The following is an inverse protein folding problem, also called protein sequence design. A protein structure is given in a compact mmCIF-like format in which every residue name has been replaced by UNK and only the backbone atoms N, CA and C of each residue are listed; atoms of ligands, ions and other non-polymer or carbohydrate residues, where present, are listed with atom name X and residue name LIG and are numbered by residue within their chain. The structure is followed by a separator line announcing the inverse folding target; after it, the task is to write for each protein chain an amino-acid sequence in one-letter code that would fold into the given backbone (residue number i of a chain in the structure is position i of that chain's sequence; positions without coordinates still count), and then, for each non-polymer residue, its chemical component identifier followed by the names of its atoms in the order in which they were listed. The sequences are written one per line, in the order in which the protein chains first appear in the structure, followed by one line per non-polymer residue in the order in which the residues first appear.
data_IF_993695194532
#
_entry.id   IF_993695194532
#
_cell.length_a   1.000
_cell.length_b   1.000
_cell.length_c   1.000
_cell.angle_alpha   90.00
_cell.angle_beta   90.00
_cell.angle_gamma   90.00
#
_symmetry.space_group_name_H-M   'P 1'
#
loop_
_entity.id
_entity.type
_entity.pdbx_description
1 polymer ?
#
# COMPACT_ATOMS: atom_id res chain seq x y z
N UNK A 1 -14.66 -9.40 -21.71
CA UNK A 1 -12.85 -9.73 -20.99
C UNK A 1 -12.74 -10.74 -20.31
N UNK A 2 -12.09 -12.05 -21.24
CA UNK A 2 -11.50 -13.32 -21.19
C UNK A 2 -11.37 -13.80 -19.82
N UNK A 3 -12.07 -14.38 -19.13
CA UNK A 3 -11.59 -15.46 -17.87
C UNK A 3 -10.31 -16.16 -18.33
N UNK A 4 -9.31 -15.61 -17.94
CA UNK A 4 -7.42 -16.01 -17.83
C UNK A 4 -7.56 -16.89 -16.93
N UNK A 5 -8.66 -18.25 -17.02
CA UNK A 5 -8.65 -19.11 -15.83
C UNK A 5 -7.23 -20.07 -16.18
N UNK A 6 -5.94 -20.03 -16.41
CA UNK A 6 -5.13 -21.09 -16.83
C UNK A 6 -3.91 -20.26 -15.57
N UNK A 7 -2.71 -22.08 -15.25
CA UNK A 7 -1.82 -21.84 -14.46
C UNK A 7 -0.88 -20.65 -14.32
N UNK A 8 -0.75 -19.70 -15.15
CA UNK A 8 -0.36 -18.61 -15.72
C UNK A 8 -1.44 -17.46 -14.79
N UNK A 9 -2.19 -17.67 -14.51
CA UNK A 9 -2.50 -16.55 -14.34
C UNK A 9 -2.75 -16.81 -12.17
N UNK A 10 -2.34 -17.70 -11.60
CA UNK A 10 -2.11 -18.58 -10.36
C UNK A 10 -0.96 -18.02 -10.33
N UNK A 11 0.48 -18.23 -10.95
CA UNK A 11 1.66 -18.15 -10.57
C UNK A 11 1.68 -15.76 -10.56
N UNK A 12 1.20 -15.56 -11.29
CA UNK A 12 1.06 -14.07 -11.48
C UNK A 12 0.63 -13.47 -10.18
N UNK A 13 -0.49 -14.03 -9.68
CA UNK A 13 -1.06 -13.76 -8.76
C UNK A 13 0.04 -13.65 -7.39
N UNK A 14 0.86 -15.05 -7.40
CA UNK A 14 1.55 -15.61 -6.20
C UNK A 14 2.87 -14.69 -6.11
N UNK A 15 3.50 -14.04 -7.26
CA UNK A 15 4.41 -13.39 -7.63
C UNK A 15 4.26 -12.20 -6.60
N UNK A 16 2.78 -11.39 -7.17
CA UNK A 16 1.85 -9.87 -6.29
C UNK A 16 2.25 -10.21 -4.82
N UNK A 17 2.23 -11.37 -3.92
CA UNK A 17 3.03 -11.47 -2.74
C UNK A 17 4.54 -11.61 -2.47
N UNK A 18 4.93 -11.60 -3.27
CA UNK A 18 6.53 -11.95 -2.99
C UNK A 18 6.82 -10.43 -1.71
N UNK A 19 6.53 -9.18 -2.75
CA UNK A 19 7.17 -8.26 -1.86
C UNK A 19 6.68 -7.90 -0.61
N UNK A 20 5.16 -8.62 0.16
CA UNK A 20 4.51 -8.38 1.19
C UNK A 20 5.46 -9.72 1.95
N UNK A 21 5.37 -10.35 1.43
CA UNK A 21 6.25 -12.10 2.12
C UNK A 21 7.98 -11.28 2.46
N UNK A 22 8.55 -10.48 1.61
CA UNK A 22 9.42 -9.94 1.83
C UNK A 22 9.53 -9.40 3.23
N UNK A 23 8.84 -7.98 3.42
CA UNK A 23 8.62 -7.33 4.07
C UNK A 23 8.30 -8.06 5.54
N UNK A 24 7.29 -9.21 5.75
CA UNK A 24 7.08 -9.96 6.82
C UNK A 24 8.09 -10.83 7.18
N UNK A 25 9.29 -11.08 6.49
CA UNK A 25 10.12 -11.79 6.75
C UNK A 25 11.56 -11.48 7.40
N UNK A 26 11.52 -9.66 6.88
CA UNK A 26 12.21 -8.73 7.07
C UNK A 26 11.53 -7.99 8.56
N UNK A 27 10.94 -8.06 8.77
CA UNK A 27 9.89 -7.67 10.37
C UNK A 27 10.07 -8.66 11.54
N UNK A 28 9.84 -10.35 11.10
CA UNK A 28 9.95 -11.61 11.77
C UNK A 28 11.27 -11.65 12.62
N UNK A 29 12.23 -11.01 11.81
CA UNK A 29 13.66 -11.43 11.72
C UNK A 29 13.97 -10.57 12.89
N UNK A 30 14.06 -9.08 12.40
CA UNK A 30 14.15 -7.59 12.88
C UNK A 30 13.55 -7.92 14.80
N UNK A 31 12.73 -8.67 14.71
CA UNK A 31 11.35 -8.89 16.22
C UNK A 31 12.32 -10.40 16.71
N UNK A 32 12.70 -11.23 16.27
CA UNK A 32 13.79 -12.11 16.98
C UNK A 32 15.40 -11.56 16.97
N UNK A 33 15.73 -10.28 16.31
CA UNK A 33 16.93 -10.14 16.88
C UNK A 33 17.05 -9.15 17.92
N UNK A 34 16.22 -8.32 17.96
CA UNK A 34 15.61 -6.97 18.95
C UNK A 34 15.26 -7.89 20.38
N UNK A 35 14.37 -8.80 20.17
CA UNK A 35 13.59 -9.40 21.36
C UNK A 35 14.95 -10.29 22.23
N UNK A 36 15.03 -11.19 21.34
CA UNK A 36 15.67 -12.49 22.03
C UNK A 36 17.58 -11.67 21.51
N UNK A 37 17.99 -11.58 21.13
CA UNK A 37 19.76 -11.20 20.86
C UNK A 37 19.68 -9.90 21.71
N UNK A 38 18.71 -9.26 21.37
CA UNK A 38 19.42 -7.33 22.06
C UNK A 38 18.59 -7.70 23.56
N UNK A 39 17.78 -7.85 23.36
CA UNK A 39 16.97 -7.52 25.05
C UNK A 39 16.99 -9.01 25.83
N UNK A 40 17.05 -10.02 25.74
CA UNK A 40 17.12 -11.18 26.64
C UNK A 40 18.36 -11.96 26.85
N UNK A 41 19.97 -11.86 25.67
CA UNK A 41 21.26 -12.52 25.66
C UNK A 41 21.53 -10.88 25.61
N UNK A 42 21.64 -9.74 25.61
CA UNK A 42 22.33 -8.17 25.67
C UNK A 42 21.99 -7.42 26.59
N UNK A 43 21.09 -7.38 26.86
CA UNK A 43 20.83 -6.53 28.16
C UNK A 43 20.37 -6.73 29.51
N UNK A 44 21.42 -6.47 30.28
CA UNK A 44 21.26 -7.25 31.67
C UNK A 44 20.79 -6.82 32.53
N UNK A 45 20.23 -5.11 32.82
CA UNK A 45 19.30 -4.81 33.61
C UNK A 45 17.92 -5.09 33.21
N UNK A 46 17.42 -5.71 34.23
CA UNK A 46 15.94 -6.10 34.29
C UNK A 46 14.99 -4.79 33.99
N UNK A 47 14.91 -3.27 34.55
CA UNK A 47 14.38 -2.63 34.14
C UNK A 47 14.54 -1.84 33.04
N UNK A 48 16.09 -1.94 32.41
CA UNK A 48 15.99 -1.16 31.08
C UNK A 48 14.53 -2.14 30.17
N UNK A 49 15.45 -3.65 30.43
CA UNK A 49 15.03 -4.60 29.04
C UNK A 49 13.13 -4.64 29.80
N UNK A 50 12.15 -4.60 30.79
CA UNK A 50 11.27 -4.65 30.54
C UNK A 50 10.60 -2.91 29.75
N UNK A 51 11.66 -1.88 29.49
CA UNK A 51 10.97 -0.04 29.32
C UNK A 51 10.95 -0.79 27.61
N UNK A 52 12.17 -1.37 27.20
CA UNK A 52 12.38 -1.97 25.87
C UNK A 52 11.62 -2.71 25.17
N UNK A 53 11.31 -3.74 25.91
CA UNK A 53 9.95 -4.57 25.26
C UNK A 53 8.76 -4.20 25.12
N UNK A 54 8.14 -3.00 26.62
CA UNK A 54 7.05 -2.65 26.49
C UNK A 54 7.14 -1.59 25.59
N UNK A 55 7.61 -0.65 25.00
CA UNK A 55 7.58 0.39 24.29
C UNK A 55 7.92 -0.27 22.91
N UNK A 56 8.74 -1.61 22.65
CA UNK A 56 8.83 -2.37 21.48
C UNK A 56 7.71 -2.87 20.98
N UNK A 57 7.07 -3.55 21.93
CA UNK A 57 5.65 -4.21 21.24
C UNK A 57 4.87 -2.84 20.67
N UNK A 58 4.27 -2.44 21.67
CA UNK A 58 3.56 -1.08 21.56
C UNK A 58 3.62 -0.66 19.58
N UNK A 59 4.59 -0.21 19.20
CA UNK A 59 5.22 -0.10 18.40
C UNK A 59 5.74 -1.07 16.99
N UNK A 60 5.24 -2.22 17.41
CA UNK A 60 5.05 -3.01 16.62
C UNK A 60 4.04 -3.68 16.37
N UNK A 61 2.77 -3.52 17.21
CA UNK A 61 1.57 -3.64 17.18
C UNK A 61 1.20 -2.76 16.48
N UNK A 62 1.38 -1.60 16.28
CA UNK A 62 1.12 -0.37 15.79
C UNK A 62 1.28 -0.29 14.30
N UNK A 63 2.51 -0.73 14.02
CA UNK A 63 3.29 -1.19 12.89
C UNK A 63 2.32 -2.11 11.79
N UNK A 64 2.18 -3.63 12.70
CA UNK A 64 1.63 -4.75 12.00
C UNK A 64 -0.03 -3.96 11.70
N UNK A 65 -0.43 -3.68 12.77
CA UNK A 65 -2.18 -3.40 12.26
C UNK A 65 -2.46 -2.30 11.43
N UNK A 66 -1.72 -1.22 11.55
CA UNK A 66 -1.48 -0.02 10.30
C UNK A 66 -1.16 -1.03 9.11
N UNK A 67 -0.15 -1.80 8.56
CA UNK A 67 0.22 -2.43 7.57
C UNK A 67 -0.99 -3.54 7.27
N UNK A 68 -1.27 -4.49 8.02
CA UNK A 68 -2.21 -4.78 8.10
C UNK A 68 -3.47 -4.50 7.33
N UNK A 69 -3.97 -3.15 7.85
CA UNK A 69 -4.74 -2.77 7.26
C UNK A 69 -4.94 -2.21 5.96
N UNK A 70 -3.59 -1.51 5.84
CA UNK A 70 -3.39 -1.18 4.68
C UNK A 70 -3.23 -1.94 3.12
N UNK A 71 -2.53 -3.47 3.62
CA UNK A 71 -3.17 -4.64 2.68
C UNK A 71 -3.84 -4.95 2.27
N UNK A 72 -5.03 -5.08 3.37
CA UNK A 72 -6.20 -5.67 3.36
C UNK A 72 -7.35 -5.08 3.09
N UNK A 73 -7.60 -3.78 3.19
CA UNK A 73 -8.39 -2.81 2.86
C UNK A 73 -9.21 -3.00 1.66
N UNK A 74 -9.88 -3.11 1.26
CA UNK A 74 -10.46 -3.73 -0.31
C UNK A 74 -10.90 -2.01 -0.81
N UNK A 75 -10.32 -1.94 -1.98
CA UNK A 75 -10.91 -0.53 -2.74
C UNK A 75 -12.62 -0.32 -2.93
N UNK A 76 -13.03 0.62 -2.93
CA UNK A 76 -14.57 1.10 -3.04
C UNK A 76 -14.43 1.12 -4.40
N UNK A 77 -15.85 0.85 -4.39
CA UNK A 77 -16.42 0.23 -6.08
C UNK A 77 -16.59 1.45 -6.25
N UNK A 78 -16.51 2.12 -7.64
CA UNK A 78 -17.26 3.04 -7.81
C UNK A 78 -18.88 3.09 -8.41
N UNK A 79 -19.80 4.21 -7.61
CA UNK A 79 -21.39 3.95 -7.47
C UNK A 79 -21.70 3.82 -8.74
N UNK A 80 -22.71 2.73 -9.20
CA UNK A 80 -22.99 2.66 -10.56
C UNK A 80 -23.76 4.06 -11.16
N UNK A 81 -24.10 4.76 -11.15
CA UNK A 81 -24.59 6.11 -11.67
C UNK A 81 -23.44 6.34 -12.19
N UNK A 82 -22.11 6.17 -11.91
CA UNK A 82 -20.97 6.53 -12.91
C UNK A 82 -20.66 5.76 -14.00
N UNK A 83 -21.19 4.56 -13.75
CA UNK A 83 -21.15 3.22 -15.04
C UNK A 83 -22.17 4.04 -16.21
N UNK A 84 -21.55 3.78 -17.14
CA UNK A 84 -22.08 4.32 -18.60
C UNK A 84 -23.07 2.80 -19.10
N UNK A 85 -24.23 3.00 -19.19
CA UNK A 85 -25.02 1.98 -20.12
C UNK A 85 -24.81 1.93 -21.02
N UNK A 86 -24.66 0.05 -21.37
CA UNK A 86 -23.94 -0.36 -22.31
C UNK A 86 -24.08 -0.14 -23.84
N UNK A 87 -25.73 0.98 -24.38
CA UNK A 87 -26.39 1.50 -25.12
C UNK A 87 -25.62 2.17 -25.28
N UNK A 88 -25.49 3.45 -24.08
CA UNK A 88 -24.93 4.47 -24.98
C UNK A 88 -23.14 4.40 -25.12
N UNK A 89 -22.81 3.33 -24.29
CA UNK A 89 -21.19 2.82 -24.21
C UNK A 89 -20.83 2.76 -26.44
N UNK A 90 -22.10 1.78 -26.64
CA UNK A 90 -22.11 1.36 -28.01
C UNK A 90 -21.87 2.36 -28.99
N UNK A 91 -23.07 3.31 -28.75
CA UNK A 91 -23.21 4.90 -29.50
C UNK A 91 -21.93 5.75 -29.40
N UNK A 92 -21.23 5.67 -28.56
CA UNK A 92 -19.56 6.23 -27.71
C UNK A 92 -18.80 5.67 -29.03
N UNK A 93 -18.87 4.44 -29.14
CA UNK A 93 -17.94 3.75 -29.59
C UNK A 93 -18.27 3.73 -30.89
N UNK A 94 -19.36 3.91 -31.31
CA UNK A 94 -20.13 4.21 -32.91
C UNK A 94 -19.58 5.38 -33.60
N UNK A 95 -20.05 6.31 -32.94
CA UNK A 95 -19.48 7.94 -33.15
C UNK A 95 -18.39 8.15 -34.22
N UNK A 96 -18.43 8.64 -35.34
CA UNK A 96 -17.11 8.63 -35.86
C UNK A 96 -16.48 9.64 -35.88
N UNK A 97 -17.04 11.11 -34.98
CA UNK A 97 -16.43 12.13 -34.56
C UNK A 97 -16.09 12.49 -33.35
N UNK A 98 -15.05 12.81 -32.65
CA UNK A 98 -14.71 13.33 -31.38
C UNK A 98 -15.79 14.18 -30.86
N UNK A 99 -16.53 14.93 -31.52
CA UNK A 99 -17.25 16.13 -31.59
C UNK A 99 -19.16 15.13 -30.39
N UNK A 100 -19.03 14.38 -31.32
CA UNK A 100 -20.40 13.47 -31.54
C UNK A 100 -20.14 12.64 -29.77
N UNK A 101 -19.02 11.90 -29.95
CA UNK A 101 -17.89 10.78 -28.47
C UNK A 101 -18.76 12.10 -27.59
N UNK A 102 -18.11 13.53 -27.47
CA UNK A 102 -18.21 14.70 -26.26
C UNK A 102 -19.26 15.02 -25.95
N UNK A 103 -20.48 15.13 -26.80
CA UNK A 103 -22.24 15.57 -26.70
C UNK A 103 -22.65 13.99 -26.09
N UNK A 104 -22.15 12.92 -26.05
CA UNK A 104 -22.67 12.07 -25.67
C UNK A 104 -22.52 11.98 -24.34
N UNK A 105 -20.99 11.90 -23.86
CA UNK A 105 -20.27 12.04 -22.33
C UNK A 105 -21.05 13.29 -21.87
N UNK A 106 -21.19 14.63 -22.00
CA UNK A 106 -21.39 15.66 -21.60
C UNK A 106 -22.98 15.25 -21.18
N UNK A 107 -23.73 14.56 -22.27
CA UNK A 107 -25.07 14.56 -21.87
C UNK A 107 -24.98 13.85 -20.60
N UNK A 108 -24.64 12.98 -20.24
CA UNK A 108 -24.67 11.97 -19.31
C UNK A 108 -23.94 12.76 -17.72
N UNK A 109 -22.60 13.13 -17.72
CA UNK A 109 -22.35 13.78 -17.28
C UNK A 109 -23.05 15.11 -16.06
N UNK A 110 -23.98 15.25 -17.19
CA UNK A 110 -24.56 16.28 -16.21
C UNK A 110 -25.30 16.21 -15.29
N UNK A 111 -25.04 14.94 -15.40
CA UNK A 111 -26.46 14.68 -13.72
C UNK A 111 -25.61 14.10 -12.87
N UNK A 112 -24.02 14.18 -12.91
CA UNK A 112 -23.43 13.59 -12.04
C UNK A 112 -22.36 14.86 -11.17
N UNK A 113 -22.05 14.95 -9.74
CA UNK A 113 -21.51 16.00 -9.07
C UNK A 113 -20.05 15.78 -9.20
N UNK A 114 -19.76 16.31 -10.62
CA UNK A 114 -18.41 16.28 -11.18
C UNK A 114 -17.83 17.87 -10.98
N UNK A 115 -16.94 18.06 -10.39
CA UNK A 115 -16.10 19.73 -10.12
C UNK A 115 -15.04 20.05 -11.46
N UNK A 116 -14.20 18.70 -11.60
CA UNK A 116 -13.74 19.08 -12.71
C UNK A 116 -13.37 18.43 -13.94
N UNK A 117 -14.25 18.88 -14.90
CA UNK A 117 -14.07 19.09 -16.41
C UNK A 117 -13.53 18.36 -17.42
N UNK A 118 -12.52 17.87 -17.27
CA UNK A 118 -11.45 17.34 -18.41
C UNK A 118 -11.93 16.12 -19.19
N UNK A 119 -12.32 16.50 -20.40
CA UNK A 119 -13.77 16.18 -21.12
C UNK A 119 -12.55 14.93 -21.95
N UNK A 120 -11.12 15.05 -22.14
CA UNK A 120 -10.07 13.96 -22.61
C UNK A 120 -9.67 13.00 -21.51
N UNK A 121 -10.11 12.92 -20.27
CA UNK A 121 -9.54 12.35 -19.08
C UNK A 121 -10.98 11.20 -18.61
N UNK A 122 -11.69 12.06 -18.73
CA UNK A 122 -13.26 11.69 -17.85
C UNK A 122 -13.64 10.43 -17.86
N UNK A 123 -13.22 9.70 -19.23
CA UNK A 123 -13.79 7.87 -19.07
C UNK A 123 -12.73 7.13 -18.61
N UNK A 124 -13.26 5.74 -18.08
CA UNK A 124 -12.52 4.69 -18.58
C UNK A 124 -13.35 3.11 -19.04
N UNK A 125 -13.03 3.55 -20.34
CA UNK A 125 -13.14 2.32 -21.38
C UNK A 125 -13.50 0.85 -20.74
N UNK A 126 -12.14 0.85 -19.95
CA UNK A 126 -11.81 -0.49 -19.67
C UNK A 126 -12.66 -1.07 -18.61
N UNK A 127 -13.40 0.08 -17.90
CA UNK A 127 -14.48 -0.03 -16.47
C UNK A 127 -15.94 0.26 -16.97
N UNK A 128 -15.75 0.82 -18.26
CA UNK A 128 -16.88 1.61 -19.01
C UNK A 128 -17.75 2.52 -17.75
N UNK A 129 -17.27 3.17 -17.19
CA UNK A 129 -17.44 4.09 -16.56
C UNK A 129 -16.98 5.76 -16.80
N UNK A 130 -17.37 6.81 -16.50
CA UNK A 130 -17.04 8.12 -16.20
C UNK A 130 -16.54 8.51 -15.13
N UNK A 131 -15.25 8.49 -14.97
CA UNK A 131 -14.12 8.47 -13.64
C UNK A 131 -15.13 9.86 -12.72
N UNK A 132 -15.27 9.83 -11.65
CA UNK A 132 -15.56 10.23 -10.63
C UNK A 132 -14.32 11.44 -10.47
N UNK A 133 -14.08 12.65 -9.71
CA UNK A 133 -12.90 13.51 -9.54
C UNK A 133 -11.82 12.72 -8.82
N UNK A 134 -10.74 12.79 -9.25
CA UNK A 134 -9.49 12.20 -8.53
C UNK A 134 -9.37 10.51 -8.77
N UNK A 135 -10.29 10.20 -10.09
CA UNK A 135 -10.58 8.95 -10.19
C UNK A 135 -9.41 8.32 -10.89
N UNK A 136 -8.45 7.23 -11.03
CA UNK A 136 -7.75 6.99 -11.45
C UNK A 136 -8.37 5.34 -12.00
N UNK A 137 -7.59 4.53 -13.48
CA UNK A 137 -7.20 3.29 -13.00
C UNK A 137 -5.79 2.72 -13.35
N UNK A 138 -5.85 1.45 -12.42
CA UNK A 138 -5.34 1.02 -11.84
C UNK A 138 -5.22 -0.08 -13.01
N UNK A 139 -3.47 -0.36 -13.84
CA UNK A 139 -3.62 -1.57 -14.44
C UNK A 139 -3.40 -2.66 -13.62
N UNK A 140 -2.93 -2.60 -12.97
CA UNK A 140 -2.76 -3.71 -11.67
C UNK A 140 -3.65 -4.25 -11.01
N UNK A 141 -4.59 -3.33 -10.52
CA UNK A 141 -5.55 -3.91 -9.76
C UNK A 141 -7.02 -4.06 -11.02
N UNK A 142 -6.55 -3.68 -12.46
CA UNK A 142 -7.85 -3.57 -13.26
C UNK A 142 -8.73 -3.21 -12.96
N UNK A 143 -8.78 -2.25 -12.08
CA UNK A 143 -10.31 -1.76 -11.39
C UNK A 143 -10.19 0.11 -11.19
N UNK A 144 -11.16 0.69 -11.64
CA UNK A 144 -11.07 2.21 -11.04
C UNK A 144 -10.94 2.73 -9.67
N UNK A 145 -9.87 3.41 -8.95
CA UNK A 145 -9.59 3.76 -7.69
C UNK A 145 -10.04 4.99 -7.36
N UNK A 146 -11.23 5.26 -6.49
CA UNK A 146 -11.27 6.56 -6.12
C UNK A 146 -10.01 7.41 -5.29
N UNK A 147 -9.81 8.57 -5.35
CA UNK A 147 -8.43 9.87 -5.07
C UNK A 147 -7.50 8.76 -4.99
N UNK A 148 -7.07 7.95 -6.36
CA UNK A 148 -5.93 6.98 -6.23
C UNK A 148 -4.84 8.00 -6.18
N UNK A 149 -3.97 7.48 -5.35
CA UNK A 149 -2.35 8.36 -5.52
C UNK A 149 -1.31 7.11 -6.20
N UNK A 150 -1.02 6.19 -6.03
CA UNK A 150 -0.61 5.18 -6.72
C UNK A 150 -0.89 3.32 -6.77
N UNK A 151 -0.68 2.57 -7.13
CA UNK A 151 -0.48 1.00 -6.70
C UNK A 151 0.77 0.47 -6.18
N UNK A 152 1.36 0.26 -5.15
CA UNK A 152 2.25 -0.44 -4.07
C UNK A 152 2.58 -1.35 -4.02
N UNK A 153 3.50 -2.15 -5.00
CA UNK A 153 3.61 -3.37 -4.65
C UNK A 153 3.96 -4.07 -3.02
N UNK A 154 4.56 -3.41 -2.04
CA UNK A 154 4.97 -3.35 -0.81
C UNK A 154 3.88 -3.74 -0.38
N UNK A 155 3.10 -3.29 -0.30
CA UNK A 155 1.43 -3.45 0.20
C UNK A 155 0.54 -4.48 -0.08
N UNK A 156 0.72 -4.96 -1.97
CA UNK A 156 -0.06 -5.58 -2.86
C UNK A 156 -1.22 -5.46 -3.05
N UNK A 157 -1.23 -3.65 -3.27
CA UNK A 157 -2.98 -2.90 -2.98
C UNK A 157 -2.73 -1.42 -3.81
N UNK A 158 -3.69 -1.45 -3.94
CA UNK A 158 -3.81 0.36 -4.65
C UNK A 158 -4.01 1.02 -2.91
N UNK A 159 -3.12 2.42 -3.33
CA UNK A 159 -3.00 3.72 -2.23
C UNK A 159 -4.10 4.33 -2.40
N UNK A 160 -5.35 4.44 -1.97
CA UNK A 160 -6.50 5.50 -2.45
C UNK A 160 -7.40 5.61 -1.32
N UNK A 161 -8.66 6.00 -1.42
CA UNK A 161 -9.31 7.30 -0.64
C UNK A 161 -9.48 6.40 0.71
N UNK A 162 -9.90 4.37 0.26
CA UNK A 162 -10.33 4.25 1.71
C UNK A 162 -9.17 3.51 2.35
N UNK A 163 -7.61 3.62 1.90
CA UNK A 163 -6.93 3.25 3.01
C UNK A 163 -5.85 3.79 2.91
N UNK A 164 -5.83 5.34 2.36
CA UNK A 164 -4.90 6.36 2.45
C UNK A 164 -4.33 6.47 4.01
N UNK A 165 -5.39 6.54 4.84
CA UNK A 165 -5.20 7.39 6.33
C UNK A 165 -4.25 6.19 6.81
N UNK A 166 -4.38 4.70 5.93
CA UNK A 166 -3.89 3.33 6.87
C UNK A 166 -2.41 3.48 6.49
N UNK A 167 -2.06 3.92 5.05
CA UNK A 167 -0.84 3.83 4.85
C UNK A 167 -0.04 4.81 5.15
N UNK A 168 -0.59 5.97 5.67
CA UNK A 168 0.18 6.94 6.57
C UNK A 168 0.72 6.60 7.39
N UNK A 169 -0.44 5.86 8.56
CA UNK A 169 -0.18 5.39 10.16
C UNK A 169 0.58 4.39 9.41
N UNK A 170 0.80 3.24 8.72
CA UNK A 170 1.90 2.61 8.60
C UNK A 170 3.28 3.46 8.14
N UNK A 171 3.35 3.98 7.88
CA UNK A 171 4.60 4.68 7.05
C UNK A 171 5.25 5.34 8.56
N UNK A 172 4.30 6.13 9.68
CA UNK A 172 4.48 7.03 10.60
C UNK A 172 5.02 5.96 11.79
N UNK A 173 4.60 4.78 11.73
CA UNK A 173 4.90 3.92 13.00
C UNK A 173 5.93 2.92 12.40
N UNK A 174 6.21 2.86 11.19
CA UNK A 174 7.83 1.79 10.73
C UNK A 174 8.50 3.31 10.37
N UNK A 175 8.57 4.68 10.66
CA UNK A 175 9.53 5.53 10.94
C UNK A 175 9.60 5.35 12.15
N UNK A 176 8.67 5.48 13.16
CA UNK A 176 9.30 5.69 14.80
C UNK A 176 9.31 4.02 15.09
N UNK A 177 9.08 3.02 14.92
CA UNK A 177 9.61 1.58 15.00
C UNK A 177 10.81 1.62 14.89
N UNK A 178 11.58 2.11 13.33
CA UNK A 178 13.00 1.97 12.98
C UNK A 178 13.63 3.15 14.00
N UNK A 179 13.06 4.47 14.58
CA UNK A 179 13.90 5.32 15.37
C UNK A 179 14.40 4.39 16.73
N UNK A 180 13.31 4.29 17.37
CA UNK A 180 13.16 3.22 18.51
C UNK A 180 13.89 2.33 18.33
N UNK A 181 14.31 1.51 17.42
CA UNK A 181 15.04 0.40 17.32
C UNK A 181 16.67 0.71 17.35
N UNK A 182 16.89 2.00 16.40
CA UNK A 182 18.39 2.26 16.55
C UNK A 182 18.50 3.10 17.60
N UNK A 183 17.97 4.18 18.17
CA UNK A 183 18.31 4.44 19.27
C UNK A 183 18.31 4.07 20.53
N UNK A 184 18.01 2.60 20.60
CA UNK A 184 18.26 1.71 22.03
C UNK A 184 19.24 0.59 21.44
N UNK A 185 19.51 0.34 20.58
CA UNK A 185 20.37 -0.78 19.43
C UNK A 185 21.70 0.33 19.77
N UNK A 186 21.62 1.73 19.27
CA UNK A 186 22.96 2.24 19.39
C UNK A 186 24.26 2.14 20.27
N UNK A 187 23.61 2.07 21.75
CA UNK A 187 25.24 1.83 23.06
C UNK A 187 25.61 0.47 22.73
N UNK A 188 24.95 -0.52 22.05
CA UNK A 188 25.34 -2.11 21.90
C UNK A 188 26.11 -1.97 21.07
N UNK A 189 25.39 -1.49 19.21
CA UNK A 189 26.55 -1.35 18.66
C UNK A 189 27.18 -0.75 18.78
N UNK A 190 28.03 0.43 19.13
CA UNK A 190 28.62 1.03 19.80
C UNK A 190 30.03 -0.04 20.63
N UNK A 191 29.04 -0.85 21.72
CA UNK A 191 29.99 -1.40 22.48
C UNK A 191 30.21 -2.66 21.80
N UNK A 192 29.84 -3.48 21.20
CA UNK A 192 30.46 -4.39 20.26
C UNK A 192 31.28 -3.75 19.25
N UNK A 193 31.30 -2.66 18.85
CA UNK A 193 32.66 -1.93 17.84
C UNK A 193 34.00 -2.15 18.82
N UNK A 194 33.87 -1.39 20.09
CA UNK A 194 34.91 -1.23 20.71
C UNK A 194 35.23 -2.14 21.21
N UNK A 195 35.19 -3.26 21.59
CA UNK A 195 35.69 -4.60 22.27
C UNK A 195 36.05 -5.39 20.98
N UNK A 196 35.31 -5.23 19.54
CA UNK A 196 36.06 -5.96 18.55
C UNK A 196 37.32 -5.56 18.20
N UNK A 197 37.53 -3.98 17.99
CA UNK A 197 38.29 -2.97 17.99
C UNK A 197 39.39 -3.49 18.83
N UNK A 198 39.37 -3.27 20.25
CA UNK A 198 40.41 -4.00 21.40
C UNK A 198 40.81 -5.34 20.64
N UNK A 199 40.09 -6.11 20.58
CA UNK A 199 40.48 -7.79 20.59
C UNK A 199 41.65 -8.06 19.44
N UNK A 200 41.11 -6.68 18.02
CA UNK A 200 42.26 -6.27 16.53
C UNK A 200 43.41 -6.04 17.17
N UNK A 201 43.55 -4.84 18.38
CA UNK A 201 44.61 -4.61 18.50
C UNK A 201 45.63 -5.04 19.31
N UNK A 202 45.33 -6.71 20.20
CA UNK A 202 45.68 -7.05 21.36
C UNK A 202 46.71 -8.12 20.50
N UNK A 203 45.71 -8.69 19.58
CA UNK A 203 46.02 -9.84 19.14
C UNK A 203 46.69 -9.50 17.55
#
# INVERSE_FOLDING_TARGET
MGKQNGSCWWFMKAIKWIPVIFILLIVSWSYYAYVVQLCFYTVDNYVQKAFYLFFYHVLFLLFLWSYWQTVFTDLIEIPDKFRIPNVEMEKFQQAETEEAQRQILERFAQHLPLTNRTINGGICEKCQLIKPDRTHHCGMCSTCVLKMDHHCPWVNNCVGFHNYKFFILFLGYALLYCIFITATSLQFFIRCWKVSMIFWIIN
#
